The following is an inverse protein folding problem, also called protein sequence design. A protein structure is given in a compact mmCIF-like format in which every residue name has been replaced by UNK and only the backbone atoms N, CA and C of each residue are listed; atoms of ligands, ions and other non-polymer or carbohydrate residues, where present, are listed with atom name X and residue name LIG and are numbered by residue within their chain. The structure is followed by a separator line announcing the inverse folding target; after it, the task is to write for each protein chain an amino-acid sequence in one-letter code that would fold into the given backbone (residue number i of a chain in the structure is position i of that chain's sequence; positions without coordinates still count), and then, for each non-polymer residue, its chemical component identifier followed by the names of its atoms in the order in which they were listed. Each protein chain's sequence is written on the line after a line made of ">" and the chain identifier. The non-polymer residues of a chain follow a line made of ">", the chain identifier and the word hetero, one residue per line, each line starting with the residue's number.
data_IF_325623963782
#
_entry.id   IF_325623963782
#
_cell.length_a   1.000
_cell.length_b   1.000
_cell.length_c   1.000
_cell.angle_alpha   90.00
_cell.angle_beta   90.00
_cell.angle_gamma   90.00
#
_symmetry.space_group_name_H-M   'P 1'
#
loop_
_entity.id
_entity.type
_entity.pdbx_description
1 polymer ?
#
# COMPACT_ATOMS: atom_id res chain seq x y z
N UNK A 1 12.86 8.20 7.85
CA UNK A 1 12.61 7.57 8.94
C UNK A 1 12.57 6.72 9.02
N UNK A 2 11.50 5.68 8.59
CA UNK A 2 11.59 3.89 8.93
C UNK A 2 12.64 3.66 7.67
N UNK A 3 12.97 3.61 6.29
CA UNK A 3 14.30 3.17 6.01
C UNK A 3 15.24 3.52 6.35
N UNK A 4 15.83 4.85 6.76
CA UNK A 4 16.80 5.60 7.65
C UNK A 4 17.67 4.66 8.77
N UNK A 5 16.08 3.75 9.11
CA UNK A 5 16.98 3.03 10.43
C UNK A 5 17.68 1.68 10.17
N UNK A 6 16.94 1.30 9.22
CA UNK A 6 17.63 0.36 8.13
C UNK A 6 18.87 0.46 7.31
N UNK A 7 19.66 1.54 7.20
CA UNK A 7 20.49 2.51 6.15
C UNK A 7 21.46 2.45 7.50
N UNK A 8 21.15 2.92 8.59
CA UNK A 8 21.79 2.96 10.21
C UNK A 8 22.05 1.88 10.53
N UNK A 9 21.25 0.30 10.35
CA UNK A 9 21.93 -0.53 10.76
C UNK A 9 22.35 -1.82 9.65
N UNK A 10 22.63 -1.11 8.21
CA UNK A 10 23.22 -1.86 7.25
C UNK A 10 22.69 -3.22 6.88
N UNK A 11 21.29 -2.85 7.12
CA UNK A 11 20.46 -3.64 6.31
C UNK A 11 19.81 -3.19 5.27
N UNK A 12 20.02 -1.77 4.75
CA UNK A 12 19.49 -1.53 3.56
C UNK A 12 20.30 -2.17 2.05
N UNK A 13 18.79 -2.38 1.09
CA UNK A 13 19.15 -3.42 0.31
C UNK A 13 19.24 -4.48 0.37
N UNK A 14 18.65 -5.35 1.85
CA UNK A 14 18.03 -6.59 1.75
C UNK A 14 16.85 -6.67 2.58
N UNK A 15 16.29 -5.62 3.18
CA UNK A 15 15.16 -4.94 3.65
C UNK A 15 14.17 -4.39 3.38
N UNK A 16 13.13 -3.81 2.73
CA UNK A 16 11.67 -2.93 2.51
C UNK A 16 11.03 -2.86 3.41
N UNK A 17 10.82 -1.59 4.16
CA UNK A 17 9.39 -1.48 4.54
C UNK A 17 8.11 -0.63 3.93
N UNK A 18 7.19 -1.28 4.08
CA UNK A 18 5.82 -0.83 3.45
C UNK A 18 5.01 -0.49 4.61
N UNK A 19 4.28 0.79 4.89
CA UNK A 19 3.51 1.09 5.81
C UNK A 19 1.45 0.86 5.18
N UNK A 20 0.67 0.81 5.77
CA UNK A 20 -0.56 0.88 5.93
C UNK A 20 -1.60 1.26 7.10
N UNK A 21 -1.96 2.80 6.96
CA UNK A 21 -3.31 2.83 8.12
C UNK A 21 -4.16 3.19 7.80
N UNK A 22 -5.48 2.91 8.34
CA UNK A 22 -6.75 3.98 8.02
C UNK A 22 -6.99 5.24 7.04
N UNK A 23 -6.33 6.07 7.65
CA UNK A 23 -5.94 7.13 7.60
C UNK A 23 -4.79 7.32 6.13
N UNK A 24 -4.50 6.71 5.80
CA UNK A 24 -3.49 6.92 4.51
C UNK A 24 -4.31 7.61 3.52
N UNK A 25 -3.31 8.73 3.30
CA UNK A 25 -3.59 9.77 1.89
C UNK A 25 -2.26 9.96 1.26
N UNK A 26 -2.63 9.88 0.01
CA UNK A 26 -1.06 10.05 -0.87
C UNK A 26 -1.45 11.72 -0.69
N UNK A 27 -0.13 12.75 -0.91
CA UNK A 27 0.09 13.83 -1.17
C UNK A 27 -0.41 14.14 -2.32
N UNK A 28 -0.94 15.45 -2.48
CA UNK A 28 -1.82 16.02 -3.44
C UNK A 28 -3.22 15.62 -3.92
N UNK A 29 -3.65 14.73 -3.35
CA UNK A 29 -4.86 13.77 -3.48
C UNK A 29 -5.78 14.35 -2.08
N UNK A 30 -7.23 14.65 -2.48
CA UNK A 30 -8.22 14.56 -1.51
C UNK A 30 -8.36 13.55 -0.87
N UNK A 31 -8.44 13.69 0.00
CA UNK A 31 -8.84 12.50 1.49
C UNK A 31 -9.71 11.13 0.92
N UNK A 32 -11.30 11.79 -0.06
CA UNK A 32 -11.75 10.97 -0.34
C UNK A 32 -11.70 10.06 -1.63
N UNK A 33 -10.71 10.34 -2.30
CA UNK A 33 -10.34 9.78 -3.22
C UNK A 33 -10.13 8.41 -3.64
N UNK A 34 -10.56 7.67 -3.98
CA UNK A 34 -10.52 5.86 -4.00
C UNK A 34 -8.53 5.84 -4.45
N UNK A 35 -8.24 6.00 -4.55
CA UNK A 35 -6.68 6.09 -4.82
C UNK A 35 -6.43 5.66 -4.20
N UNK A 36 -6.53 6.16 -2.63
CA UNK A 36 -6.07 6.43 -1.35
C UNK A 36 -6.46 5.25 -0.64
N UNK A 37 -7.42 4.17 -1.45
CA UNK A 37 -7.52 2.74 -0.89
C UNK A 37 -6.24 1.90 -1.21
N UNK A 38 -5.05 2.68 -2.39
CA UNK A 38 -4.28 1.34 -2.78
C UNK A 38 -3.15 1.12 -1.43
N UNK A 39 -3.36 1.96 -0.66
CA UNK A 39 -2.39 2.09 1.03
C UNK A 39 -3.05 2.11 2.13
N UNK A 40 -4.62 2.45 1.82
CA UNK A 40 -5.38 1.73 3.62
C UNK A 40 -5.44 0.83 3.80
N UNK A 41 -6.00 0.58 4.82
CA UNK A 41 -5.51 -1.08 5.51
C UNK A 41 -6.95 -0.33 6.71
N UNK A 42 -7.22 -1.28 7.27
CA UNK A 42 -8.81 -1.84 8.42
C UNK A 42 -7.99 -1.20 9.49
N UNK A 43 -6.52 -1.29 10.03
CA UNK A 43 -5.49 -1.47 10.78
C UNK A 43 -4.35 -0.31 10.89
N UNK A 44 -3.46 0.04 10.96
CA UNK A 44 -1.97 0.49 11.25
C UNK A 44 -1.20 -0.83 11.13
N UNK A 45 -0.57 -1.12 9.80
CA UNK A 45 -0.07 -2.39 9.47
C UNK A 45 1.52 -1.94 9.34
N UNK A 46 2.68 -2.69 9.52
CA UNK A 46 4.20 -2.60 8.84
C UNK A 46 4.19 -3.76 8.23
N UNK A 47 4.82 -3.80 7.03
CA UNK A 47 5.26 -5.03 6.18
C UNK A 47 6.68 -4.76 6.08
N UNK A 48 6.84 -6.13 6.63
CA UNK A 48 8.69 -6.52 6.00
C UNK A 48 8.86 -7.01 4.80
N UNK A 49 9.31 -6.35 4.13
CA UNK A 49 9.89 -7.02 2.76
C UNK A 49 11.29 -7.15 2.27
N UNK A 50 11.56 -8.54 2.02
CA UNK A 50 13.05 -9.27 1.65
C UNK A 50 12.92 -8.61 -0.22
N UNK A 51 13.98 -7.60 -0.33
CA UNK A 51 14.09 -6.53 -1.53
C UNK A 51 14.30 -8.20 -2.68
N UNK A 52 15.57 -8.77 -2.72
CA UNK A 52 15.42 -9.93 -3.62
C UNK A 52 14.53 -10.86 -3.54
N UNK A 53 13.41 -11.20 -2.85
CA UNK A 53 12.00 -11.74 -3.20
C UNK A 53 11.49 -10.64 -3.89
N UNK A 54 11.09 -9.46 -3.72
CA UNK A 54 10.53 -8.29 -4.47
C UNK A 54 11.23 -8.29 -5.99
N UNK A 55 12.18 -8.11 -6.27
CA UNK A 55 12.91 -8.18 -7.53
C UNK A 55 12.56 -9.09 -8.24
N UNK A 56 12.45 -10.22 -8.05
CA UNK A 56 12.25 -11.76 -8.33
C UNK A 56 10.82 -11.46 -8.72
N UNK A 57 9.72 -11.22 -8.30
CA UNK A 57 8.26 -10.97 -8.36
C UNK A 57 8.46 -9.97 -9.27
N UNK A 58 8.82 -8.61 -9.30
CA UNK A 58 9.10 -8.01 -10.32
C UNK A 58 9.64 -7.97 -11.80
N UNK A 59 10.55 -8.58 -11.56
CA UNK A 59 11.51 -9.30 -13.18
C UNK A 59 10.61 -9.92 -14.05
N UNK A 60 9.42 -10.92 -13.26
CA UNK A 60 8.29 -11.47 -14.20
C UNK A 60 6.75 -11.00 -14.00
N UNK A 61 7.17 -9.96 -13.79
CA UNK A 61 5.65 -8.97 -14.03
C UNK A 61 6.19 -7.80 -15.11
N UNK A 62 4.64 -7.65 -16.22
CA UNK A 62 4.76 -6.72 -17.30
C UNK A 62 4.76 -5.70 -16.60
N UNK A 63 5.31 -4.65 -16.91
CA UNK A 63 5.93 -2.96 -17.24
C UNK A 63 5.46 -3.03 -15.42
N UNK A 64 5.94 -3.58 -14.72
CA UNK A 64 6.13 -3.23 -13.07
C UNK A 64 5.89 -1.55 -12.63
N UNK A 65 6.75 -0.93 -12.97
CA UNK A 65 6.32 0.24 -13.31
C UNK A 65 5.10 1.28 -13.56
N UNK A 66 4.30 0.89 -13.96
CA UNK A 66 2.52 1.00 -14.43
C UNK A 66 2.17 0.57 -13.17
N UNK A 67 2.52 -0.56 -12.07
CA UNK A 67 1.61 -1.27 -11.06
C UNK A 67 1.15 0.05 -10.57
N UNK A 68 1.53 1.00 -10.09
CA UNK A 68 1.25 2.17 -9.17
C UNK A 68 -0.18 2.62 -10.22
N UNK A 69 -0.20 3.07 -11.53
CA UNK A 69 -1.08 3.87 -12.14
C UNK A 69 -2.33 2.91 -12.35
N UNK A 70 -1.81 1.81 -12.77
CA UNK A 70 -3.32 0.36 -12.54
C UNK A 70 -4.30 0.17 -11.65
N UNK A 71 -3.26 0.45 -10.28
CA UNK A 71 -3.96 0.04 -9.26
C UNK A 71 -4.97 1.28 -8.64
N UNK A 72 -4.47 2.59 -9.42
CA UNK A 72 -5.00 4.44 -8.89
C UNK A 72 -6.27 4.21 -9.49
N UNK A 73 -6.07 3.78 -11.21
CA UNK A 73 -7.01 3.62 -11.83
C UNK A 73 -7.95 2.79 -11.49
N UNK A 74 -7.90 1.62 -11.37
CA UNK A 74 -8.77 0.24 -10.56
C UNK A 74 -10.06 0.95 -9.56
N UNK A 75 -8.82 1.57 -8.39
CA UNK A 75 -9.45 2.14 -7.63
C UNK A 75 -10.27 2.96 -7.33
N UNK A 76 -10.07 3.92 -8.61
CA UNK A 76 -11.17 5.10 -8.74
C UNK A 76 -12.40 3.88 -9.89
N UNK A 77 -12.21 3.50 -10.36
CA UNK A 77 -13.41 2.61 -10.90
C UNK A 77 -14.01 2.09 -10.26
N UNK A 78 -13.52 1.66 -9.01
CA UNK A 78 -14.42 1.12 -8.17
C UNK A 78 -15.06 1.78 -7.26
N UNK A 79 -14.70 3.11 -7.37
CA UNK A 79 -15.28 3.96 -6.69
C UNK A 79 -15.23 3.80 -4.85
N UNK A 80 -14.94 5.54 -4.22
CA UNK A 80 -15.18 5.25 -2.60
C UNK A 80 -15.99 4.45 -1.99
N UNK A 81 -16.78 4.79 -2.50
CA UNK A 81 -18.12 3.85 -1.82
C UNK A 81 -18.10 2.43 -1.90
N UNK A 82 -17.61 1.85 -2.52
CA UNK A 82 -17.27 0.48 -2.74
C UNK A 82 -16.58 -0.14 -2.00
N UNK A 83 -14.93 0.78 -1.31
CA UNK A 83 -14.24 -0.11 -0.36
C UNK A 83 -14.89 0.92 0.94
N UNK A 84 -15.54 2.41 1.19
CA UNK A 84 -16.01 2.26 2.77
C UNK A 84 -16.94 1.11 3.01
N UNK A 85 -17.82 0.81 1.63
CA UNK A 85 -18.71 -0.30 2.18
C UNK A 85 -18.21 -1.96 2.85
N UNK A 86 -17.44 -2.04 2.11
CA UNK A 86 -16.27 -3.72 2.37
C UNK A 86 -15.88 -2.97 3.88
N UNK A 87 -15.19 -2.22 4.13
CA UNK A 87 -14.66 -1.36 5.40
C UNK A 87 -15.47 -1.97 7.01
N UNK A 88 -16.61 -1.35 6.49
CA UNK A 88 -17.43 -1.38 7.40
C UNK A 88 -17.85 -2.61 7.63
N UNK A 89 -18.07 -3.81 6.66
CA UNK A 89 -18.63 -4.87 6.65
C UNK A 89 -17.44 -5.73 7.50
N UNK A 90 -15.97 -5.52 7.03
CA UNK A 90 -15.08 -6.19 8.03
C UNK A 90 -15.26 -5.73 9.29
N UNK A 91 -15.03 -4.39 9.44
CA UNK A 91 -15.39 -3.92 10.99
C UNK A 91 -16.17 -4.61 11.82
N UNK A 92 -17.07 -5.07 10.90
CA UNK A 92 -18.59 -5.50 12.26
C UNK A 92 -18.56 -6.87 11.87
N UNK A 93 -17.81 -7.52 11.03
CA UNK A 93 -17.69 -9.17 11.53
C UNK A 93 -16.29 -9.35 12.26
N UNK A 94 -15.46 -8.46 12.99
CA UNK A 94 -14.18 -8.87 13.61
C UNK A 94 -14.50 -7.45 15.07
N UNK A 95 -15.93 -7.37 15.84
CA UNK A 95 -16.05 -7.14 16.67
C UNK A 95 -17.43 -7.96 17.25
#
# INVERSE_FOLDING_TARGET
>A
LSNDLLREQGEEGQFQLAHFHPDYRFDGLAETDAANYTNRSPYPMLHILREESLEQALEKTRSPEEIPLRNIEHARSLRTETFKRQLKEILKNHN
#
